data_IF_097618343447
#
_entry.id   IF_097618343447
#
_cell.length_a   1.000
_cell.length_b   1.000
_cell.length_c   1.000
_cell.angle_alpha   90.00
_cell.angle_beta   90.00
_cell.angle_gamma   90.00
#
_symmetry.space_group_name_H-M   'P 1'
#
loop_
_entity.id
_entity.type
_entity.pdbx_description
1 polymer ?
#
# COMPACT_ATOMS: atom_id res chain seq x y z
N UNK A 1 -23.43 -13.69 43.62
CA UNK A 1 -24.54 -12.55 43.16
C UNK A 1 -24.05 -11.89 42.21
N UNK A 2 -25.04 -12.68 41.07
CA UNK A 2 -24.98 -11.86 39.68
C UNK A 2 -24.88 -10.30 39.67
N UNK A 3 -23.92 -9.19 38.88
CA UNK A 3 -24.36 -8.28 38.78
C UNK A 3 -24.91 -7.72 38.01
N UNK A 4 -26.22 -7.21 38.30
CA UNK A 4 -27.56 -7.01 37.74
C UNK A 4 -26.79 -5.28 37.17
N UNK A 5 -26.36 -5.19 36.08
CA UNK A 5 -26.41 -3.86 35.89
C UNK A 5 -27.16 -3.19 34.64
N UNK A 6 -28.65 -4.18 34.32
CA UNK A 6 -29.56 -3.26 34.31
C UNK A 6 -30.36 -2.76 35.37
N UNK A 7 -30.55 -3.13 36.17
CA UNK A 7 -30.87 -2.27 37.30
C UNK A 7 -29.87 -1.35 37.99
N UNK A 8 -28.71 -1.58 38.06
CA UNK A 8 -28.18 -0.21 37.88
C UNK A 8 -27.98 0.43 37.34
N UNK A 9 -28.39 0.30 35.73
CA UNK A 9 -28.35 1.23 34.97
C UNK A 9 -29.62 2.21 35.10
N UNK A 10 -30.76 1.81 35.38
CA UNK A 10 -32.11 2.50 35.95
C UNK A 10 -32.09 3.06 36.98
N UNK A 11 -31.20 2.57 38.02
CA UNK A 11 -31.16 3.73 39.58
C UNK A 11 -29.83 4.64 38.88
N UNK A 12 -29.13 4.63 37.94
CA UNK A 12 -28.27 5.56 37.52
C UNK A 12 -29.17 6.85 37.19
N UNK A 13 -30.10 6.66 36.07
CA UNK A 13 -30.69 7.11 35.55
C UNK A 13 -31.98 7.56 36.27
N UNK A 14 -32.44 7.49 37.63
CA UNK A 14 -33.21 7.88 38.41
C UNK A 14 -32.66 8.61 39.48
N UNK A 15 -30.90 8.56 39.57
CA UNK A 15 -30.25 9.62 40.60
C UNK A 15 -30.14 10.75 39.60
N UNK A 16 -30.21 10.45 37.97
CA UNK A 16 -29.28 11.49 37.58
C UNK A 16 -30.78 12.86 37.27
N UNK A 17 -32.14 12.27 37.37
CA UNK A 17 -33.18 12.94 37.26
C UNK A 17 -33.50 13.45 38.98
N UNK A 18 -32.91 13.14 39.59
CA UNK A 18 -32.87 13.98 41.30
C UNK A 18 -31.59 14.83 40.97
N UNK A 19 -30.70 15.19 39.77
CA UNK A 19 -29.71 16.07 39.62
C UNK A 19 -28.68 15.32 40.56
N UNK A 20 -28.40 14.57 40.44
CA UNK A 20 -27.74 14.08 41.37
C UNK A 20 -25.89 14.02 40.57
N UNK A 21 -25.80 14.29 38.99
CA UNK A 21 -24.63 14.34 38.42
C UNK A 21 -24.20 15.91 38.84
N UNK A 22 -24.82 16.92 39.21
CA UNK A 22 -24.84 18.50 39.21
C UNK A 22 -24.71 18.89 41.04
N UNK A 23 -25.36 18.09 41.69
CA UNK A 23 -24.82 17.94 43.23
C UNK A 23 -23.77 18.02 44.00
N UNK A 24 -23.07 18.87 44.31
CA UNK A 24 -21.95 19.13 44.96
C UNK A 24 -21.34 18.14 45.89
N UNK A 25 -21.93 17.12 46.94
CA UNK A 25 -21.69 16.21 47.46
C UNK A 25 -22.14 14.75 46.79
N UNK A 26 -22.66 14.40 45.67
CA UNK A 26 -23.08 13.72 45.39
C UNK A 26 -22.22 13.12 43.82
N UNK A 27 -21.76 14.58 43.22
CA UNK A 27 -21.78 14.22 41.64
C UNK A 27 -20.68 13.11 41.30
N UNK A 28 -19.52 13.47 42.15
CA UNK A 28 -18.39 12.27 42.14
C UNK A 28 -18.89 10.68 42.11
N UNK A 29 -19.30 10.52 43.32
CA UNK A 29 -20.64 9.06 43.48
C UNK A 29 -21.04 9.04 42.12
N UNK A 30 -21.93 9.55 41.94
CA UNK A 30 -22.74 9.14 41.09
C UNK A 30 -21.80 9.02 39.47
N UNK A 31 -20.87 9.74 39.21
CA UNK A 31 -19.93 9.53 37.98
C UNK A 31 -18.82 8.64 38.08
N UNK A 32 -18.06 8.03 39.33
CA UNK A 32 -17.66 6.19 39.66
C UNK A 32 -18.88 5.67 40.06
N UNK A 33 -19.80 5.34 40.01
CA UNK A 33 -21.26 4.37 40.27
C UNK A 33 -21.64 3.98 38.64
N UNK A 34 -22.02 5.38 38.05
CA UNK A 34 -22.35 5.18 36.45
C UNK A 34 -20.88 4.47 35.62
N UNK A 35 -19.76 4.98 35.88
CA UNK A 35 -18.44 4.44 35.20
C UNK A 35 -18.92 2.58 35.25
N UNK A 36 -18.61 2.28 37.03
CA UNK A 36 -18.80 0.93 37.30
C UNK A 36 -19.73 0.22 36.29
N UNK A 37 -21.09 1.17 36.03
CA UNK A 37 -22.10 0.63 35.20
C UNK A 37 -22.11 0.11 33.84
N UNK A 38 -21.22 0.92 33.81
CA UNK A 38 -21.04 0.94 31.77
C UNK A 38 -19.77 -0.02 31.45
N UNK A 39 -18.92 -0.42 32.42
CA UNK A 39 -17.79 -1.20 32.54
C UNK A 39 -18.21 -2.56 32.68
N UNK A 40 -19.36 -2.67 33.45
CA UNK A 40 -19.53 -4.19 33.30
C UNK A 40 -20.57 -4.34 32.23
N UNK A 41 -21.55 -3.38 31.38
CA UNK A 41 -21.97 -3.39 30.60
C UNK A 41 -21.37 -3.50 29.37
N UNK A 42 -19.53 -3.39 29.07
CA UNK A 42 -18.90 -3.44 28.51
C UNK A 42 -19.08 -2.55 27.29
N UNK A 43 -19.67 -1.28 27.90
CA UNK A 43 -19.71 0.19 27.05
C UNK A 43 -18.70 0.67 27.88
N UNK A 44 -17.37 0.29 27.09
CA UNK A 44 -15.91 0.83 27.70
C UNK A 44 -15.70 2.74 27.39
N UNK A 45 -16.54 3.31 26.06
CA UNK A 45 -16.40 4.47 25.96
C UNK A 45 -17.05 5.24 26.81
N UNK A 46 -18.36 4.84 27.34
CA UNK A 46 -19.31 5.63 28.00
C UNK A 46 -18.42 5.31 29.46
N UNK A 47 -18.01 4.51 29.81
CA UNK A 47 -17.51 3.41 31.38
C UNK A 47 -16.27 5.27 31.53
N UNK A 48 -15.44 5.02 29.89
CA UNK A 48 -14.47 6.07 30.26
C UNK A 48 -14.91 7.42 30.60
N UNK A 49 -15.71 8.01 30.14
CA UNK A 49 -16.43 9.67 30.05
C UNK A 49 -16.41 9.61 31.05
N UNK A 50 -17.27 8.57 32.37
CA UNK A 50 -18.07 8.98 33.79
C UNK A 50 -16.68 8.87 34.28
N UNK A 51 -15.78 7.90 34.10
CA UNK A 51 -14.61 8.00 34.97
C UNK A 51 -13.61 9.93 34.71
N UNK A 52 -13.36 9.52 34.03
CA UNK A 52 -12.67 11.01 33.29
C UNK A 52 -13.05 11.96 33.84
N UNK A 53 -14.69 12.44 33.34
CA UNK A 53 -15.33 13.46 34.22
C UNK A 53 -15.18 13.19 35.85
N UNK A 54 -15.56 12.09 36.25
CA UNK A 54 -14.99 11.93 37.94
C UNK A 54 -13.70 12.43 38.27
N UNK A 55 -12.45 12.20 37.27
CA UNK A 55 -10.90 12.37 37.77
C UNK A 55 -10.99 14.14 37.30
N UNK A 56 -12.03 14.87 36.63
CA UNK A 56 -11.78 16.27 36.10
C UNK A 56 -12.40 16.95 37.87
N UNK A 57 -13.71 16.18 38.33
CA UNK A 57 -14.15 17.31 39.15
C UNK A 57 -13.66 16.62 41.11
N UNK A 58 -13.48 15.47 41.21
CA UNK A 58 -11.97 15.69 42.20
C UNK A 58 -10.50 16.25 42.17
N UNK A 59 -10.36 16.58 40.99
CA UNK A 59 -9.22 17.41 40.73
C UNK A 59 -8.99 18.90 41.11
N UNK A 60 -10.73 19.49 40.28
CA UNK A 60 -11.21 20.97 40.66
C UNK A 60 -11.53 20.77 42.40
N UNK A 61 -11.88 19.87 42.94
CA UNK A 61 -12.17 20.22 44.41
C UNK A 61 -11.48 19.88 45.49
N UNK A 62 -10.14 19.48 44.67
CA UNK A 62 -8.65 19.14 45.14
C UNK A 62 -9.13 18.18 46.99
N UNK A 63 -10.11 17.01 46.08
CA UNK A 63 -10.71 15.61 46.92
C UNK A 63 -10.54 14.72 46.24
N UNK A 64 -9.73 13.45 45.99
CA UNK A 64 -9.51 12.67 45.43
C UNK A 64 -9.89 11.11 46.01
N UNK A 65 -11.28 10.98 46.05
CA UNK A 65 -11.58 9.77 47.05
C UNK A 65 -11.84 8.37 45.67
N UNK A 66 -11.93 8.97 44.99
CA UNK A 66 -12.40 7.46 43.37
C UNK A 66 -11.48 8.02 42.74
N UNK A 67 -10.49 9.21 42.44
CA UNK A 67 -9.88 8.53 41.22
C UNK A 67 -8.65 7.52 41.60
N UNK A 68 -7.64 7.37 42.38
CA UNK A 68 -7.43 6.18 41.93
C UNK A 68 -7.93 4.57 41.38
N UNK A 69 -8.77 4.77 41.61
CA UNK A 69 -10.06 3.51 41.29
C UNK A 69 -10.15 3.17 39.85
N UNK A 70 -10.42 4.77 39.21
CA UNK A 70 -11.36 5.09 38.41
C UNK A 70 -9.88 5.02 37.39
N UNK A 71 -8.20 5.41 37.71
CA UNK A 71 -7.36 4.92 36.76
C UNK A 71 -7.13 3.79 36.58
N UNK A 72 -7.39 2.98 37.93
CA UNK A 72 -7.04 1.47 37.75
C UNK A 72 -8.11 0.98 36.71
N UNK A 73 -9.30 1.11 37.15
CA UNK A 73 -10.45 0.65 35.84
C UNK A 73 -10.31 1.14 34.43
N UNK A 74 -9.55 2.68 34.62
CA UNK A 74 -9.41 2.78 32.65
C UNK A 74 -8.09 2.21 32.61
N UNK A 75 -7.29 2.23 33.10
CA UNK A 75 -6.23 0.90 32.96
C UNK A 75 -6.48 -0.19 32.55
N UNK A 76 -7.47 -0.88 33.08
CA UNK A 76 -7.84 -1.94 32.58
C UNK A 76 -9.08 -2.22 31.65
N UNK A 77 -9.68 -1.29 31.24
CA UNK A 77 -10.08 -1.16 30.19
C UNK A 77 -9.31 -0.83 28.60
N UNK A 78 -8.45 -0.13 28.67
CA UNK A 78 -7.26 0.15 28.24
C UNK A 78 -6.98 -1.23 27.46
N UNK A 79 -6.09 -1.77 28.62
CA UNK A 79 -5.86 -3.33 28.19
C UNK A 79 -6.69 -4.34 27.49
N UNK A 80 -8.47 -4.20 28.08
CA UNK A 80 -9.31 -5.29 27.50
C UNK A 80 -9.24 -4.41 26.12
N UNK A 81 -9.93 -3.25 25.61
CA UNK A 81 -9.90 -3.21 24.04
C UNK A 81 -8.73 -3.32 23.55
N UNK A 82 -7.72 -2.70 23.67
CA UNK A 82 -6.58 -3.15 23.08
C UNK A 82 -6.19 -4.40 22.73
N UNK A 83 -6.25 -5.36 23.74
CA UNK A 83 -5.97 -6.46 23.38
C UNK A 83 -7.38 -7.20 22.51
N UNK A 84 -8.24 -7.19 22.44
CA UNK A 84 -9.42 -7.34 22.05
C UNK A 84 -9.60 -6.83 20.32
N UNK A 85 -9.16 -5.59 20.39
CA UNK A 85 -8.69 -4.84 18.65
C UNK A 85 -7.39 -5.61 18.01
N UNK A 86 -6.55 -5.98 18.45
CA UNK A 86 -5.55 -6.66 18.09
C UNK A 86 -6.19 -8.16 17.83
N UNK A 87 -6.77 -8.84 18.41
CA UNK A 87 -7.52 -10.18 18.31
C UNK A 87 -7.99 -9.98 17.02
N UNK A 88 -8.91 -9.50 16.99
CA UNK A 88 -9.91 -8.97 15.62
C UNK A 88 -9.28 -8.69 14.51
N UNK A 89 -7.96 -7.98 14.81
CA UNK A 89 -6.95 -7.58 13.48
C UNK A 89 -6.52 -8.78 13.04
N UNK A 90 -5.90 -10.02 13.82
CA UNK A 90 -5.52 -11.34 13.75
C UNK A 90 -6.46 -12.26 12.97
N UNK A 91 -7.50 -11.99 13.87
CA UNK A 91 -8.84 -12.96 13.02
C UNK A 91 -9.22 -12.16 11.42
N UNK A 92 -8.63 -10.91 10.79
CA UNK A 92 -9.06 -10.57 9.60
C UNK A 92 -10.34 -9.75 9.71
N UNK A 93 -11.13 -9.89 11.18
CA UNK A 93 -11.74 -8.99 11.43
C UNK A 93 -12.14 -7.12 11.49
N UNK A 94 -11.89 -6.95 10.52
CA UNK A 94 -11.45 -5.51 10.06
C UNK A 94 -12.16 -4.60 11.05
N UNK A 95 -13.68 -4.62 10.63
CA UNK A 95 -14.69 -3.65 11.30
C UNK A 95 -14.41 -3.53 12.51
N UNK A 96 -14.21 -4.70 13.10
CA UNK A 96 -14.58 -4.90 14.94
C UNK A 96 -13.15 -4.43 15.69
N UNK A 97 -11.49 -4.71 14.57
CA UNK A 97 -10.58 -4.25 14.91
C UNK A 97 -10.33 -2.66 14.90
N UNK A 98 -10.78 -2.22 13.72
CA UNK A 98 -10.84 -0.96 13.86
C UNK A 98 -11.45 -0.30 14.35
N UNK A 99 -12.96 -0.32 14.82
CA UNK A 99 -13.23 -0.14 16.18
C UNK A 99 -12.84 0.09 17.94
N UNK A 100 -12.18 -0.79 18.16
CA UNK A 100 -11.69 -1.18 18.98
C UNK A 100 -10.05 -0.42 19.53
N UNK A 101 -9.46 -0.71 18.32
CA UNK A 101 -8.30 0.05 18.16
C UNK A 101 -8.21 1.87 18.43
N UNK A 102 -9.21 2.19 17.41
CA UNK A 102 -9.89 3.48 17.58
C UNK A 102 -10.23 4.10 18.97
N UNK A 103 -11.22 3.30 19.34
CA UNK A 103 -11.28 3.20 20.92
C UNK A 103 -10.42 3.24 21.69
N UNK A 104 -8.77 2.38 21.97
CA UNK A 104 -7.99 2.33 22.26
C UNK A 104 -7.02 3.73 22.41
N UNK A 105 -6.93 4.13 21.16
CA UNK A 105 -6.67 5.32 21.01
C UNK A 105 -7.19 6.93 21.28
N UNK A 106 -8.15 6.91 22.13
CA UNK A 106 -9.25 7.78 22.12
C UNK A 106 -9.15 7.79 23.92
N UNK A 107 -8.71 6.66 24.25
CA UNK A 107 -9.02 6.18 25.75
C UNK A 107 -7.21 6.92 26.03
N UNK A 108 -6.72 6.34 25.40
CA UNK A 108 -5.02 6.91 25.54
C UNK A 108 -4.29 7.19 24.30
N UNK A 109 -4.77 8.68 24.11
CA UNK A 109 -4.16 9.43 23.01
C UNK A 109 -2.78 9.62 22.81
N UNK A 110 -1.70 9.31 24.05
CA UNK A 110 -0.60 8.94 23.72
C UNK A 110 0.07 8.08 23.05
N UNK A 111 -0.67 6.60 22.80
CA UNK A 111 -0.35 5.42 22.34
C UNK A 111 -0.60 5.46 20.72
N UNK A 112 -0.59 6.37 20.35
CA UNK A 112 -0.72 6.92 18.63
C UNK A 112 -0.30 5.44 17.61
N UNK A 113 0.31 4.88 18.00
CA UNK A 113 0.37 3.01 17.52
C UNK A 113 -1.35 2.42 17.27
N UNK A 114 -1.52 3.09 18.24
CA UNK A 114 -3.53 2.11 17.74
C UNK A 114 -3.88 2.81 16.86
N UNK A 115 -4.05 4.19 16.94
CA UNK A 115 -4.40 5.04 15.51
C UNK A 115 -3.95 4.23 14.60
N UNK A 116 -2.97 4.37 14.09
CA UNK A 116 -2.13 3.72 12.76
C UNK A 116 -2.58 2.21 12.77
N UNK A 117 -2.82 1.32 13.26
CA UNK A 117 -3.42 -0.08 13.62
C UNK A 117 -5.17 0.72 13.08
N UNK A 118 -5.77 1.20 13.95
CA UNK A 118 -7.36 1.22 13.39
C UNK A 118 -7.03 1.97 11.77
N UNK A 119 -6.38 2.92 11.40
CA UNK A 119 -6.20 2.83 10.27
C UNK A 119 -5.85 2.30 9.48
N UNK A 120 -5.28 1.10 9.40
CA UNK A 120 -4.11 0.23 8.41
C UNK A 120 -5.64 -1.26 8.15
N UNK A 121 -6.29 -1.15 9.70
CA UNK A 121 -7.57 -1.78 9.62
C UNK A 121 -8.77 -1.65 9.44
N UNK A 122 -9.06 -0.50 8.99
CA UNK A 122 -10.21 0.35 8.17
C UNK A 122 -9.62 0.19 6.66
N UNK A 123 -8.57 -0.04 6.01
CA UNK A 123 -8.01 -0.01 4.80
C UNK A 123 -8.41 -1.45 4.24
N UNK A 124 -7.60 -2.47 5.51
CA UNK A 124 -8.08 -3.56 4.87
C UNK A 124 -9.88 -4.29 4.92
N UNK A 125 -10.20 -3.38 6.04
CA UNK A 125 -11.72 -4.10 5.56
C UNK A 125 -12.37 -2.97 4.60
N UNK A 126 -11.81 -2.43 3.35
CA UNK A 126 -12.08 -1.59 2.79
C UNK A 126 -13.42 -0.15 3.20
N UNK A 127 -13.03 0.03 4.34
CA UNK A 127 -13.64 1.44 4.89
C UNK A 127 -12.45 2.36 4.90
N UNK A 128 -12.86 2.84 3.45
CA UNK A 128 -11.73 3.66 3.02
C UNK A 128 -11.89 5.42 4.00
N UNK A 129 -13.23 5.76 4.08
CA UNK A 129 -13.74 6.94 4.73
C UNK A 129 -13.12 7.07 6.57
N UNK A 130 -13.09 5.85 7.00
CA UNK A 130 -12.63 5.70 8.19
C UNK A 130 -11.32 5.66 8.55
N UNK A 131 -10.05 4.57 7.61
CA UNK A 131 -8.87 5.14 7.04
C UNK A 131 -8.86 6.39 7.03
N UNK A 132 -8.88 6.73 6.15
CA UNK A 132 -8.74 8.72 5.28
C UNK A 132 -8.49 9.08 7.06
N UNK A 133 -9.35 9.59 7.62
CA UNK A 133 -9.65 10.21 8.91
C UNK A 133 -8.64 9.58 9.64
N UNK A 134 -8.01 8.44 10.05
CA UNK A 134 -7.27 8.07 10.79
C UNK A 134 -6.08 8.50 10.32
N UNK A 135 -5.61 8.52 8.89
CA UNK A 135 -3.99 8.55 8.52
C UNK A 135 -4.31 9.73 8.50
N UNK A 136 -5.08 10.70 8.25
CA UNK A 136 -4.80 12.19 8.35
C UNK A 136 -4.61 12.92 9.94
N UNK A 137 -5.50 12.30 10.59
CA UNK A 137 -5.69 11.92 12.40
C UNK A 137 -4.02 12.07 12.55
N UNK A 138 -3.34 10.90 12.06
CA UNK A 138 -1.65 10.78 12.71
C UNK A 138 -1.14 12.20 11.49
N UNK A 139 -1.30 11.93 10.58
CA UNK A 139 -0.25 13.41 10.01
C UNK A 139 -0.52 14.73 10.68
N UNK A 140 -1.81 14.91 10.87
CA UNK A 140 -2.05 16.41 12.07
C UNK A 140 -1.45 15.54 12.71
N UNK A 141 -0.79 14.99 13.89
CA UNK A 141 -0.37 15.36 15.30
C UNK A 141 0.82 14.99 15.23
N UNK A 142 1.48 14.60 14.31
CA UNK A 142 2.89 14.77 13.65
C UNK A 142 3.37 13.36 14.01
N UNK A 143 2.67 11.99 13.66
CA UNK A 143 2.51 10.74 14.06
C UNK A 143 4.27 10.67 13.22
N UNK A 144 5.46 9.78 13.39
CA UNK A 144 6.50 9.35 12.31
C UNK A 144 6.29 7.65 12.94
N UNK A 145 5.76 7.11 13.60
CA UNK A 145 6.13 5.30 13.59
C UNK A 145 7.62 4.80 13.84
N UNK A 146 7.88 6.07 13.86
CA UNK A 146 9.57 5.60 14.23
C UNK A 146 9.42 4.73 15.33
N UNK A 147 10.11 3.65 16.06
CA UNK A 147 10.74 2.92 17.08
C UNK A 147 12.64 3.07 17.39
N UNK A 148 12.95 3.09 18.81
CA UNK A 148 14.19 2.85 19.16
C UNK A 148 14.33 1.40 19.38
N UNK A 149 15.03 0.44 19.03
CA UNK A 149 15.97 -1.01 19.30
C UNK A 149 17.22 -0.21 20.06
N UNK A 150 16.82 -1.18 21.27
CA UNK A 150 18.23 -0.70 21.92
C UNK A 150 19.30 -2.51 22.09
N UNK A 151 20.54 -2.21 20.89
CA UNK A 151 21.09 -3.03 21.28
C UNK A 151 22.66 -3.02 21.70
N UNK A 152 23.52 -4.30 21.59
CA UNK A 152 24.72 -4.54 21.96
C UNK A 152 25.18 -5.55 21.25
N UNK A 153 26.45 -5.82 21.11
CA UNK A 153 27.15 -6.75 20.94
C UNK A 153 27.48 -7.69 21.96
N UNK A 154 26.98 -9.06 22.01
CA UNK A 154 27.33 -10.13 23.23
C UNK A 154 28.87 -10.45 22.67
N UNK A 155 29.37 -10.07 23.77
CA UNK A 155 31.37 -10.56 23.88
C UNK A 155 31.25 -11.55 23.73
N UNK A 156 30.45 -13.04 24.04
CA UNK A 156 30.92 -14.38 23.84
C UNK A 156 30.63 -14.44 22.28
N UNK A 157 29.36 -14.49 21.79
CA UNK A 157 28.72 -14.62 20.16
C UNK A 157 29.53 -13.51 18.96
N UNK A 158 29.65 -12.13 19.69
CA UNK A 158 29.92 -11.68 19.15
C UNK A 158 28.74 -11.21 17.72
N UNK A 159 28.09 -10.92 17.91
CA UNK A 159 26.68 -11.06 17.51
C UNK A 159 26.08 -9.70 18.58
N UNK A 160 25.24 -8.71 17.54
CA UNK A 160 24.49 -8.26 17.69
C UNK A 160 22.84 -8.49 18.41
N UNK A 161 22.92 -8.40 19.79
CA UNK A 161 21.58 -8.88 20.31
C UNK A 161 20.79 -7.23 20.91
N UNK A 162 19.29 -8.07 20.70
CA UNK A 162 18.39 -6.58 21.10
C UNK A 162 18.05 -6.56 21.97
N UNK A 163 17.64 -5.63 23.05
CA UNK A 163 17.40 -5.65 24.52
C UNK A 163 15.69 -4.67 24.24
N UNK A 164 15.02 -5.39 25.74
CA UNK A 164 13.57 -4.92 25.53
C UNK A 164 13.59 -3.66 25.87
N UNK A 165 14.69 -2.84 26.91
CA UNK A 165 14.83 -1.54 26.90
C UNK A 165 16.68 -1.05 27.29
N UNK A 166 16.69 0.31 27.08
CA UNK A 166 17.42 0.74 27.49
C UNK A 166 18.44 0.65 29.00
N UNK A 167 17.91 -0.11 29.68
CA UNK A 167 18.13 0.10 31.29
C UNK A 167 19.07 -1.47 30.87
N UNK A 168 18.05 -2.37 30.47
CA UNK A 168 18.55 -3.52 30.41
C UNK A 168 19.83 -4.04 29.59
N UNK A 169 20.02 -3.01 28.20
CA UNK A 169 20.96 -3.67 27.44
C UNK A 169 22.56 -2.34 28.50
N UNK A 170 22.27 -0.99 28.65
CA UNK A 170 23.03 -0.43 29.67
C UNK A 170 23.77 -1.51 31.05
N UNK A 171 22.94 -2.32 31.60
CA UNK A 171 23.23 -3.23 32.20
C UNK A 171 24.20 -4.65 32.19
N UNK A 172 23.88 -4.98 30.65
CA UNK A 172 24.77 -5.91 30.12
C UNK A 172 25.84 -5.37 29.23
N UNK A 173 25.86 -4.09 29.45
CA UNK A 173 27.30 -3.45 29.10
C UNK A 173 28.44 -3.30 30.28
N UNK A 174 27.44 -3.03 31.52
CA UNK A 174 28.39 -2.72 32.59
C UNK A 174 28.77 -3.98 32.84
N UNK A 175 27.92 -5.22 32.88
CA UNK A 175 28.57 -6.44 33.47
C UNK A 175 29.97 -7.29 32.22
N UNK A 176 30.03 -6.10 31.61
CA UNK A 176 31.00 -6.75 30.14
C UNK A 176 30.23 -8.06 29.03
N UNK A 177 29.18 -8.48 29.63
CA UNK A 177 28.50 -9.30 28.73
C UNK A 177 28.22 -8.92 27.40
N UNK A 178 28.16 -7.83 27.47
CA UNK A 178 28.02 -6.95 25.75
C UNK A 178 29.00 -5.68 25.46
N UNK A 179 29.05 -5.32 24.29
CA UNK A 179 30.02 -4.13 23.73
C UNK A 179 29.33 -3.24 22.85
N UNK A 180 29.66 -2.37 22.45
CA UNK A 180 29.00 -1.55 21.37
C UNK A 180 27.74 -1.17 21.74
N UNK A 181 27.25 -0.90 22.81
CA UNK A 181 25.57 -0.18 22.88
C UNK A 181 25.48 0.62 21.37
N UNK A 182 24.71 0.38 21.32
CA UNK A 182 23.88 1.85 19.99
C UNK A 182 21.97 1.34 20.31
N UNK A 183 21.81 2.92 20.15
CA UNK A 183 20.48 2.86 20.21
C UNK A 183 19.89 3.21 18.14
N UNK A 184 19.36 1.77 18.48
CA UNK A 184 18.75 2.04 16.49
C UNK A 184 17.41 2.54 16.51
N UNK A 185 17.21 3.79 15.89
CA UNK A 185 16.01 4.17 15.05
C UNK A 185 15.53 3.68 13.85
N UNK A 186 14.27 3.13 13.92
CA UNK A 186 13.71 2.63 12.59
C UNK A 186 13.41 3.50 11.76
N UNK A 187 13.29 3.25 10.55
CA UNK A 187 12.81 4.78 9.55
C UNK A 187 11.19 4.99 9.84
N UNK A 188 10.80 6.36 9.54
CA UNK A 188 9.81 7.04 9.93
C UNK A 188 9.09 6.25 8.41
N UNK A 189 7.42 6.04 9.22
CA UNK A 189 6.04 5.66 8.63
C UNK A 189 5.81 6.86 7.92
N UNK A 190 6.32 8.16 7.81
CA UNK A 190 5.74 9.44 7.34
C UNK A 190 5.43 9.30 6.05
N UNK A 191 6.19 8.31 4.70
CA UNK A 191 5.90 8.30 3.50
C UNK A 191 4.95 7.27 3.15
N UNK A 192 5.41 6.42 4.01
CA UNK A 192 4.51 5.19 4.19
C UNK A 192 3.09 5.60 4.30
N UNK A 193 2.38 6.40 5.09
CA UNK A 193 1.34 6.71 5.39
C UNK A 193 0.79 7.85 4.43
N UNK A 194 1.60 8.58 3.87
CA UNK A 194 0.81 9.44 2.58
C UNK A 194 0.95 8.84 1.62
N UNK A 195 1.65 7.67 1.09
CA UNK A 195 1.31 6.27 0.09
C UNK A 195 0.21 5.64 0.31
N UNK A 196 0.07 5.37 1.59
CA UNK A 196 -1.30 4.49 2.16
C UNK A 196 -2.85 5.98 2.10
N UNK A 197 -2.89 7.38 2.32
CA UNK A 197 -3.50 8.18 1.80
C UNK A 197 -3.69 8.46 0.18
N UNK A 198 -3.07 8.27 -0.19
CA UNK A 198 -2.97 8.60 -1.99
C UNK A 198 -3.52 7.39 -2.62
N UNK A 199 -3.54 5.92 -2.01
CA UNK A 199 -4.17 4.60 -2.60
C UNK A 199 -5.58 4.73 -2.16
N UNK A 200 -5.70 5.49 -1.14
CA UNK A 200 -7.15 5.17 -0.52
C UNK A 200 -7.80 5.94 -1.34
N UNK A 201 -7.17 7.65 -1.45
CA UNK A 201 -8.22 8.41 -2.53
C UNK A 201 -7.76 8.07 -3.78
N UNK A 202 -7.21 7.42 -4.41
CA UNK A 202 -7.52 6.78 -5.76
C UNK A 202 -8.59 5.68 -5.80
N UNK A 203 -8.64 4.69 -4.63
CA UNK A 203 -9.86 4.15 -4.61
C UNK A 203 -11.14 4.67 -4.57
N UNK A 204 -11.32 5.89 -3.86
CA UNK A 204 -12.21 6.79 -3.93
C UNK A 204 -12.73 7.57 -4.95
N UNK A 205 -11.59 7.28 -6.21
CA UNK A 205 -11.67 7.88 -7.22
C UNK A 205 -11.04 9.21 -7.13
N UNK A 206 -10.41 9.85 -6.20
CA UNK A 206 -9.94 11.28 -5.89
C UNK A 206 -8.76 11.09 -6.68
N UNK A 207 -8.20 10.92 -7.49
CA UNK A 207 -7.06 10.82 -8.48
C UNK A 207 -6.04 11.36 -8.46
N UNK A 208 -7.05 13.40 -8.62
CA UNK A 208 -5.85 14.52 -8.46
C UNK A 208 -5.37 14.73 -7.14
N UNK A 209 -6.11 14.35 -5.90
CA UNK A 209 -5.57 15.05 -4.73
C UNK A 209 -4.79 13.11 -4.03
N UNK A 210 -4.81 12.36 -4.89
CA UNK A 210 -3.95 11.31 -4.54
C UNK A 210 -2.51 11.69 -5.24
N UNK A 211 -2.99 12.56 -6.46
CA UNK A 211 -1.15 12.98 -6.90
C UNK A 211 -0.57 14.16 -6.24
N UNK A 212 -1.48 15.08 -5.79
CA UNK A 212 -1.32 15.93 -4.82
C UNK A 212 -0.31 15.68 -3.49
N UNK A 213 -1.10 14.60 -2.92
CA UNK A 213 -0.11 13.66 -1.56
C UNK A 213 0.87 13.29 -1.98
N UNK A 214 1.21 12.72 -2.99
CA UNK A 214 2.43 12.00 -3.69
C UNK A 214 3.64 13.17 -3.71
N UNK A 215 3.44 14.20 -4.63
CA UNK A 215 4.41 15.10 -4.77
C UNK A 215 4.62 15.66 -3.55
N UNK A 216 3.68 15.95 -2.49
CA UNK A 216 4.25 16.39 -1.12
C UNK A 216 5.05 15.56 -0.52
N UNK A 217 5.23 14.45 -0.80
CA UNK A 217 5.83 12.99 -0.31
C UNK A 217 7.54 13.18 -0.75
N UNK A 218 6.91 13.87 -2.02
CA UNK A 218 8.32 13.48 -3.03
C UNK A 218 9.44 14.60 -2.94
N UNK A 219 8.56 15.83 -2.23
CA UNK A 219 9.39 17.27 -1.87
C UNK A 219 9.83 16.64 -0.50
N UNK A 220 10.03 15.83 0.63
CA UNK A 220 10.82 15.72 1.41
C UNK A 220 11.76 14.31 1.10
N UNK A 221 11.29 13.76 0.11
CA UNK A 221 12.51 12.79 -0.42
C UNK A 221 12.43 12.52 -2.28
N UNK A 222 13.05 13.48 -2.79
CA UNK A 222 13.10 13.34 -3.85
C UNK A 222 13.45 12.57 -4.75
N UNK A 223 14.30 11.45 -4.06
CA UNK A 223 15.04 10.42 -4.48
C UNK A 223 14.46 9.19 -4.37
N UNK A 224 13.02 8.99 -3.66
CA UNK A 224 12.64 7.64 -3.46
C UNK A 224 12.04 7.67 -4.88
N UNK A 225 12.03 6.39 -5.84
CA UNK A 225 12.05 6.14 -6.95
C UNK A 225 10.85 5.90 -6.81
N UNK A 226 10.22 4.83 -5.88
CA UNK A 226 8.99 4.46 -5.37
C UNK A 226 7.79 5.55 -4.83
N UNK A 227 7.75 6.55 -4.81
CA UNK A 227 7.01 8.25 -4.78
C UNK A 227 7.38 7.98 -6.26
N UNK A 228 8.04 8.22 -6.93
CA UNK A 228 8.14 8.72 -8.43
C UNK A 228 7.46 8.31 -9.21
N UNK A 229 7.18 6.76 -9.43
CA UNK A 229 7.00 5.59 -10.03
C UNK A 229 5.20 5.62 -9.26
N UNK A 230 4.67 5.76 -7.63
CA UNK A 230 3.91 5.67 -7.82
C UNK A 230 2.82 6.94 -8.30
N UNK A 231 3.55 8.40 -8.52
CA UNK A 231 3.12 9.16 -9.20
C UNK A 231 2.30 9.37 -10.57
N UNK A 232 3.27 8.47 -11.07
CA UNK A 232 3.51 8.45 -13.21
C UNK A 232 2.16 7.30 -12.84
N UNK A 233 1.87 5.96 -12.39
CA UNK A 233 1.07 5.12 -11.85
C UNK A 233 -0.33 5.64 -11.97
N UNK A 234 -0.37 6.80 -11.28
CA UNK A 234 -1.43 7.79 -11.19
C UNK A 234 -1.92 8.74 -12.49
N UNK A 235 -1.14 9.47 -13.07
CA UNK A 235 -1.09 9.89 -14.24
C UNK A 235 -1.48 8.87 -15.32
N UNK A 236 -1.42 7.51 -15.49
CA UNK A 236 -2.11 6.84 -15.99
C UNK A 236 -3.33 6.49 -16.05
N UNK A 237 -3.75 6.81 -14.92
CA UNK A 237 -5.20 6.54 -14.39
C UNK A 237 -6.02 8.09 -14.40
N UNK A 238 -4.92 9.05 -15.20
CA UNK A 238 -5.80 10.12 -15.53
C UNK A 238 -5.99 10.41 -16.88
N UNK A 239 -5.22 10.04 -17.55
CA UNK A 239 -4.92 9.65 -19.16
C UNK A 239 -3.73 10.95 -19.50
N UNK A 240 -3.10 11.14 -18.18
CA UNK A 240 -2.00 12.30 -18.44
C UNK A 240 -0.66 11.53 -18.95
N UNK A 241 -0.54 10.67 -20.17
CA UNK A 241 0.61 10.61 -20.78
C UNK A 241 1.91 11.13 -20.84
N UNK A 242 1.70 12.18 -21.26
CA UNK A 242 3.24 13.17 -20.86
C UNK A 242 3.63 13.14 -20.10
N UNK A 243 2.92 13.34 -18.54
CA UNK A 243 3.22 13.63 -17.25
C UNK A 243 3.93 12.32 -16.75
N UNK A 244 3.41 11.39 -17.20
CA UNK A 244 3.88 9.75 -17.23
C UNK A 244 5.14 9.68 -17.76
N UNK A 245 5.55 9.74 -18.88
CA UNK A 245 6.51 9.73 -19.98
C UNK A 245 7.78 10.91 -19.02
N UNK A 246 7.12 12.16 -18.96
CA UNK A 246 8.49 12.83 -17.91
C UNK A 246 8.90 11.86 -16.65
N UNK A 247 8.06 11.65 -16.08
CA UNK A 247 8.48 10.91 -14.44
C UNK A 247 9.35 9.88 -15.02
N UNK A 248 8.65 8.86 -16.01
CA UNK A 248 9.64 7.73 -16.09
C UNK A 248 11.13 7.97 -16.58
N UNK A 249 11.04 9.47 -17.45
CA UNK A 249 12.12 9.64 -17.67
C UNK A 249 13.80 10.00 -16.67
N UNK A 250 13.02 10.69 -15.61
CA UNK A 250 13.29 11.14 -14.48
C UNK A 250 13.95 9.65 -13.36
N UNK A 251 12.99 9.06 -13.32
CA UNK A 251 13.08 6.95 -13.05
C UNK A 251 14.50 6.53 -13.78
N UNK A 252 14.52 6.81 -15.05
CA UNK A 252 15.44 6.20 -15.84
C UNK A 252 16.84 6.58 -15.22
N UNK A 253 16.70 8.02 -14.82
CA UNK A 253 17.95 9.15 -14.53
C UNK A 253 18.56 8.74 -13.26
N UNK A 254 17.92 8.06 -12.20
CA UNK A 254 18.00 7.80 -10.80
C UNK A 254 18.49 6.20 -11.00
N UNK A 255 18.06 5.25 -12.11
CA UNK A 255 17.93 3.78 -12.16
C UNK A 255 18.14 3.51 -13.55
N UNK A 256 19.70 3.82 -13.72
CA UNK A 256 19.40 3.55 -15.57
C UNK A 256 19.46 2.10 -16.11
N UNK A 257 19.46 1.09 -15.14
CA UNK A 257 19.62 -0.24 -15.62
C UNK A 257 18.27 -1.06 -15.37
N UNK A 258 17.35 -0.62 -14.68
CA UNK A 258 16.21 -1.20 -14.72
C UNK A 258 15.41 -1.28 -15.99
N UNK A 259 15.58 -2.44 -16.43
CA UNK A 259 14.80 -2.85 -17.98
C UNK A 259 13.05 -2.47 -17.98
N UNK A 260 12.26 -2.14 -16.89
CA UNK A 260 11.17 -2.33 -16.61
C UNK A 260 10.41 -0.76 -16.88
N UNK A 261 11.53 0.39 -16.43
CA UNK A 261 11.42 1.49 -16.74
C UNK A 261 11.89 2.00 -18.11
N UNK A 262 12.20 1.47 -19.07
CA UNK A 262 12.86 1.52 -20.40
C UNK A 262 11.60 1.12 -21.18
N UNK A 263 10.64 -0.53 -20.87
CA UNK A 263 9.45 -0.85 -20.98
C UNK A 263 8.52 -0.33 -20.73
N UNK A 264 8.23 0.56 -20.27
CA UNK A 264 6.84 1.57 -19.88
C UNK A 264 7.46 2.23 -20.72
N UNK A 265 8.08 2.78 -20.29
CA UNK A 265 8.46 4.14 -21.66
C UNK A 265 8.70 3.76 -23.07
N UNK A 266 8.37 2.79 -23.78
CA UNK A 266 8.24 1.94 -24.92
C UNK A 266 6.88 1.88 -25.03
N UNK A 267 5.86 1.77 -24.26
CA UNK A 267 4.65 1.20 -24.19
C UNK A 267 4.14 2.54 -24.22
N UNK A 268 4.86 3.65 -23.29
CA UNK A 268 3.67 5.31 -23.72
C UNK A 268 3.73 5.67 -24.80
N UNK A 269 5.21 5.42 -25.09
CA UNK A 269 5.67 5.90 -26.70
C UNK A 269 4.97 5.47 -27.66
N UNK A 270 4.11 4.25 -27.92
CA UNK A 270 3.75 3.48 -28.97
C UNK A 270 2.26 3.33 -28.92
N UNK A 271 1.82 4.03 -27.55
CA UNK A 271 0.42 4.51 -27.62
C UNK A 271 0.33 5.57 -28.12
N UNK A 272 1.42 6.81 -27.82
CA UNK A 272 1.38 7.92 -28.80
C UNK A 272 1.64 8.03 -29.69
N UNK A 273 1.34 7.07 -30.52
CA UNK A 273 2.28 6.51 -32.15
C UNK A 273 3.57 7.28 -32.20
N UNK A 274 4.42 7.55 -31.43
CA UNK A 274 5.63 7.64 -31.53
C UNK A 274 6.29 6.28 -31.48
N UNK A 275 6.53 6.01 -32.94
CA UNK A 275 6.65 4.38 -32.80
C UNK A 275 8.60 4.08 -33.03
N UNK A 276 9.35 5.30 -33.52
CA UNK A 276 10.52 5.18 -33.21
C UNK A 276 11.13 5.16 -32.16
N UNK A 277 10.66 6.13 -31.55
CA UNK A 277 11.30 6.29 -29.95
C UNK A 277 10.44 4.95 -28.88
N UNK A 278 9.59 4.55 -29.22
CA UNK A 278 8.93 3.37 -28.48
C UNK A 278 10.02 1.92 -29.20
N UNK A 279 10.49 1.79 -30.11
CA UNK A 279 11.36 0.81 -30.68
C UNK A 279 12.66 1.00 -30.15
N UNK A 280 13.39 1.84 -29.71
CA UNK A 280 14.61 2.00 -28.98
C UNK A 280 14.69 1.93 -27.29
N UNK A 281 13.21 2.07 -26.88
CA UNK A 281 13.23 1.68 -25.41
C UNK A 281 12.59 0.46 -25.42
N UNK A 282 11.92 -0.42 -26.39
CA UNK A 282 12.03 -1.67 -26.10
C UNK A 282 13.10 -2.41 -26.15
N UNK A 283 14.23 -2.12 -27.37
CA UNK A 283 15.60 -2.92 -27.72
C UNK A 283 16.30 -2.73 -26.04
N UNK A 284 16.19 -1.16 -25.32
CA UNK A 284 16.98 -1.05 -24.51
C UNK A 284 16.37 -2.04 -23.55
N UNK A 285 14.89 -1.90 -23.26
CA UNK A 285 15.02 -2.59 -22.11
C UNK A 285 15.31 -4.41 -21.96
N UNK A 286 14.86 -4.60 -23.92
CA UNK A 286 15.70 -6.52 -23.87
C UNK A 286 17.38 -6.11 -23.85
N UNK A 287 18.14 -5.33 -23.72
CA UNK A 287 19.50 -5.25 -23.59
C UNK A 287 19.85 -5.09 -22.36
N UNK A 288 18.75 -4.72 -21.36
CA UNK A 288 18.91 -4.68 -19.96
C UNK A 288 18.62 -5.94 -19.43
N UNK A 289 17.82 -6.79 -19.97
CA UNK A 289 17.35 -7.82 -19.32
C UNK A 289 16.62 -8.57 -20.77
N UNK A 290 17.55 -10.01 -21.06
CA UNK A 290 17.47 -10.71 -22.45
C UNK A 290 16.22 -11.84 -22.55
N UNK A 291 15.93 -11.73 -21.15
CA UNK A 291 14.65 -12.48 -20.72
C UNK A 291 13.42 -11.89 -20.30
N UNK A 292 13.70 -10.76 -20.66
CA UNK A 292 11.76 -9.64 -20.73
C UNK A 292 11.24 -10.02 -21.75
N UNK A 293 10.38 -11.21 -21.66
CA UNK A 293 9.05 -11.37 -22.55
C UNK A 293 8.49 -10.71 -23.20
N UNK A 294 7.66 -9.40 -22.35
CA UNK A 294 6.58 -8.55 -23.13
C UNK A 294 7.41 -7.79 -23.42
N UNK A 295 8.50 -6.97 -23.46
CA UNK A 295 9.34 -6.23 -24.13
C UNK A 295 9.50 -6.99 -25.35
N UNK A 296 10.17 -7.92 -25.49
CA UNK A 296 10.09 -8.57 -26.95
C UNK A 296 8.81 -8.70 -28.01
N UNK A 297 7.80 -9.00 -27.32
CA UNK A 297 6.09 -9.36 -27.76
C UNK A 297 6.03 -7.98 -28.45
N UNK A 298 6.03 -6.71 -27.19
CA UNK A 298 5.45 -5.40 -27.32
C UNK A 298 5.96 -4.46 -28.78
N UNK A 299 7.86 -4.97 -28.84
CA UNK A 299 8.59 -4.80 -29.67
C UNK A 299 8.58 -5.33 -31.32
N UNK A 300 8.30 -6.84 -30.97
CA UNK A 300 7.37 -7.83 -32.81
C UNK A 300 6.19 -7.21 -33.03
N UNK A 301 5.19 -6.64 -32.02
CA UNK A 301 3.63 -6.27 -32.19
C UNK A 301 4.29 -4.21 -32.82
N UNK A 302 4.94 -3.75 -32.22
CA UNK A 302 5.42 -2.55 -33.05
C UNK A 302 5.65 -2.79 -34.29
N UNK A 303 6.65 -3.77 -35.14
CA UNK A 303 7.24 -3.79 -36.43
C UNK A 303 5.82 -4.10 -37.13
N UNK A 304 5.32 -5.23 -36.20
CA UNK A 304 3.99 -5.71 -37.07
C UNK A 304 2.92 -4.71 -37.30
N UNK A 305 2.70 -3.68 -36.40
CA UNK A 305 2.07 -2.79 -36.98
C UNK A 305 1.61 -1.89 -38.58
N UNK A 306 3.42 -2.26 -39.08
CA UNK A 306 3.35 -1.43 -39.95
C UNK A 306 2.75 -1.77 -41.07
N UNK A 307 2.80 -3.86 -40.94
CA UNK A 307 1.90 -4.55 -42.04
C UNK A 307 0.24 -4.21 -42.21
N UNK A 308 -0.22 -3.28 -41.26
CA UNK A 308 -1.91 -3.08 -41.66
C UNK A 308 -2.25 -1.59 -42.64
N UNK A 309 -0.82 -1.19 -42.30
CA UNK A 309 -0.51 -0.10 -43.34
C UNK A 309 -0.65 -0.68 -44.95
N UNK A 310 0.52 -1.29 -45.07
CA UNK A 310 0.92 -2.19 -45.94
C UNK A 310 -0.43 -2.62 -46.56
N UNK A 311 -1.14 -3.70 -46.09
CA UNK A 311 -2.24 -4.71 -46.42
C UNK A 311 -3.70 -3.34 -46.45
N UNK A 312 -3.79 -2.40 -45.92
CA UNK A 312 -4.53 -0.99 -45.91
C UNK A 312 -4.23 -0.39 -47.51
N UNK A 313 -3.35 -0.28 -48.17
CA UNK A 313 -2.86 0.10 -49.05
C UNK A 313 -2.89 -1.05 -50.06
N UNK A 314 -2.64 -2.18 -50.19
CA UNK A 314 -2.71 -3.18 -51.14
C UNK A 314 -4.36 -3.33 -51.59
N UNK A 315 -5.10 -3.06 -50.54
CA UNK A 315 -6.83 -3.11 -50.74
C UNK A 315 -7.03 -2.07 -50.97
N UNK A 316 -6.28 -1.28 -51.88
CA UNK A 316 -6.89 0.08 -52.76
C UNK A 316 -6.64 0.12 -53.82
N UNK A 317 -6.74 -1.37 -54.60
CA UNK A 317 -6.15 -2.25 -56.14
C UNK A 317 -5.12 -1.21 -56.40
N UNK A 318 -4.01 -1.12 -56.23
CA UNK A 318 -2.65 -0.60 -56.37
C UNK A 318 -2.22 -0.94 -58.19
N UNK A 319 -1.48 -0.29 -58.76
CA UNK A 319 -0.72 -0.92 -59.82
C UNK A 319 0.28 -1.98 -59.31
N UNK A 320 0.00 -2.80 -60.18
CA UNK A 320 0.91 -3.97 -60.36
C UNK A 320 2.22 -4.03 -60.00
N UNK A 321 3.21 -2.96 -60.36
CA UNK A 321 4.44 -2.44 -59.79
C UNK A 321 4.03 -1.91 -58.26
N UNK A 322 3.37 -1.48 -57.76
CA UNK A 322 2.88 -1.26 -56.55
C UNK A 322 2.43 -2.12 -55.53
N UNK A 323 1.90 -2.83 -56.57
CA UNK A 323 1.40 -4.24 -55.17
C UNK A 323 2.72 -5.04 -54.65
N UNK A 324 3.62 -5.26 -56.00
CA UNK A 324 4.93 -5.97 -56.10
C UNK A 324 6.04 -5.53 -55.05
N UNK A 325 5.87 -4.28 -54.99
CA UNK A 325 6.48 -3.43 -53.66
C UNK A 325 6.38 -3.71 -52.37
N UNK A 326 4.72 -3.43 -52.11
CA UNK A 326 4.20 -3.54 -50.98
C UNK A 326 4.73 -4.99 -50.30
N UNK A 327 4.05 -5.52 -51.09
CA UNK A 327 4.30 -7.75 -51.17
C UNK A 327 6.14 -7.65 -50.14
N UNK A 328 7.20 -6.93 -51.02
CA UNK A 328 8.79 -7.22 -50.40
C UNK A 328 8.51 -6.32 -49.12
N UNK A 329 7.48 -5.28 -49.28
CA UNK A 329 7.88 -4.32 -47.90
C UNK A 329 7.02 -5.27 -46.73
N UNK A 330 5.97 -6.28 -47.07
CA UNK A 330 5.64 -6.62 -45.92
C UNK A 330 6.45 -8.22 -45.60
N UNK A 331 7.07 -8.69 -46.38
CA UNK A 331 7.86 -9.96 -45.90
C UNK A 331 9.33 -9.33 -45.42
N UNK A 332 9.73 -8.10 -45.86
CA UNK A 332 10.80 -7.55 -44.94
C UNK A 332 10.24 -7.17 -43.16
N UNK A 333 9.28 -6.57 -43.41
CA UNK A 333 8.68 -6.36 -41.92
C UNK A 333 8.50 -7.58 -41.09
N UNK A 334 7.73 -8.81 -42.10
CA UNK A 334 7.66 -10.22 -40.86
C UNK A 334 9.31 -10.82 -40.69
N UNK A 335 10.30 -10.35 -41.65
CA UNK A 335 11.35 -11.08 -41.27
C UNK A 335 12.06 -10.31 -39.90
N UNK A 336 11.89 -8.53 -39.75
CA UNK A 336 12.17 -7.69 -39.14
C UNK A 336 11.67 -8.69 -37.28
N UNK A 337 10.30 -8.91 -37.66
CA UNK A 337 9.48 -9.30 -36.55
C UNK A 337 9.65 -10.77 -36.03
N UNK A 338 10.07 -11.53 -36.65
CA UNK A 338 10.44 -12.66 -36.45
C UNK A 338 10.73 -13.61 -35.25
N UNK A 339 12.23 -12.63 -35.03
CA UNK A 339 13.50 -13.28 -34.39
C UNK A 339 12.86 -13.07 -32.77
N UNK A 340 12.34 -11.68 -32.55
CA UNK A 340 11.96 -10.87 -31.16
C UNK A 340 10.59 -12.22 -31.00
N UNK A 341 10.04 -12.32 -31.96
CA UNK A 341 8.59 -13.21 -31.73
C UNK A 341 9.00 -14.95 -31.07
N UNK A 342 10.00 -15.15 -31.70
CA UNK A 342 10.89 -17.02 -31.66
C UNK A 342 11.43 -16.68 -30.45
N UNK A 343 12.08 -15.55 -30.20
CA UNK A 343 12.66 -15.54 -28.65
C UNK A 343 11.37 -15.10 -27.33
N UNK A 344 10.59 -14.22 -27.74
CA UNK A 344 9.60 -14.73 -26.58
C UNK A 344 8.72 -16.09 -26.73
N UNK A 345 8.41 -16.75 -28.00
CA UNK A 345 8.19 -18.20 -27.63
C UNK A 345 8.52 -19.13 -26.68
N UNK A 346 9.93 -18.67 -27.10
CA UNK A 346 11.15 -20.05 -26.39
C UNK A 346 10.98 -19.58 -24.98
N UNK A 347 11.33 -18.22 -24.89
CA UNK A 347 10.86 -17.89 -23.48
C UNK A 347 9.57 -18.08 -22.46
N UNK A 348 8.67 -17.56 -23.22
CA UNK A 348 6.99 -18.45 -22.56
C UNK A 348 6.44 -18.39 -23.50
N UNK A 349 6.15 -20.09 -23.92
CA UNK A 349 5.17 -20.06 -24.95
C UNK A 349 3.85 -19.63 -25.08
N UNK A 350 2.75 -18.96 -25.58
CA UNK A 350 1.41 -18.70 -25.47
C UNK A 350 0.48 -19.20 -26.95
N UNK A 351 -0.28 -19.25 -26.61
CA UNK A 351 -1.71 -19.71 -28.43
C UNK A 351 -1.39 -18.43 -29.04
N UNK A 352 -1.05 -17.30 -28.86
CA UNK A 352 -1.04 -16.04 -29.64
C UNK A 352 0.36 -16.22 -30.26
N UNK A 353 1.71 -16.74 -29.37
CA UNK A 353 3.07 -16.35 -30.27
C UNK A 353 2.55 -17.51 -31.43
N UNK A 354 2.48 -18.73 -30.69
CA UNK A 354 2.57 -19.85 -32.00
C UNK A 354 1.61 -19.56 -33.00
N UNK A 355 0.58 -18.42 -32.63
CA UNK A 355 -0.25 -18.36 -34.10
C UNK A 355 0.03 -17.54 -35.12
N UNK A 356 0.59 -16.57 -34.15
CA UNK A 356 1.78 -15.12 -34.93
C UNK A 356 2.67 -15.83 -35.26
N UNK A 357 3.74 -16.30 -34.67
CA UNK A 357 4.63 -17.05 -36.04
C UNK A 357 4.66 -18.05 -36.88
N UNK A 358 3.46 -19.00 -36.53
CA UNK A 358 2.45 -19.65 -37.83
C UNK A 358 1.98 -19.10 -39.00
N UNK A 359 1.78 -17.66 -38.53
CA UNK A 359 1.29 -16.63 -39.67
C UNK A 359 2.80 -16.06 -40.73
N UNK A 360 3.75 -15.65 -40.10
CA UNK A 360 4.71 -15.11 -40.35
C UNK A 360 5.47 -16.56 -41.13
N UNK A 361 5.53 -17.59 -40.95
CA UNK A 361 6.51 -18.90 -41.26
C UNK A 361 5.34 -19.05 -42.86
N UNK A 362 3.98 -19.41 -42.73
CA UNK A 362 3.31 -19.27 -43.97
C UNK A 362 3.34 -17.91 -44.91
N UNK A 363 3.96 -16.84 -44.51
CA UNK A 363 4.10 -15.74 -45.51
C UNK A 363 5.61 -15.93 -45.99
N UNK A 364 6.26 -16.11 -45.09
CA UNK A 364 7.62 -16.48 -45.34
C UNK A 364 8.05 -18.05 -46.18
N UNK A 365 6.76 -18.37 -46.57
CA UNK A 365 7.16 -19.87 -47.11
C UNK A 365 7.92 -21.23 -46.45
N UNK A 366 8.28 -20.66 -45.18
CA UNK A 366 9.08 -21.83 -44.08
C UNK A 366 8.02 -22.68 -44.01
N UNK A 367 7.82 -23.82 -44.98
CA UNK A 367 6.90 -25.04 -44.50
C UNK A 367 7.43 -25.70 -43.52
N UNK A 368 8.30 -26.21 -43.52
CA UNK A 368 8.75 -27.08 -42.33
C UNK A 368 8.59 -26.17 -40.89
N UNK A 369 8.96 -25.17 -40.58
CA UNK A 369 8.78 -24.26 -39.18
C UNK A 369 7.05 -24.63 -39.16
N UNK A 370 6.53 -23.92 -40.42
CA UNK A 370 4.92 -23.86 -40.32
C UNK A 370 4.15 -25.09 -39.89
N UNK A 371 4.59 -26.63 -40.41
CA UNK A 371 4.36 -27.61 -40.26
C UNK A 371 4.10 -27.89 -38.68
N UNK A 372 5.04 -27.75 -38.18
CA UNK A 372 5.77 -27.86 -36.77
C UNK A 372 4.85 -26.94 -36.02
N UNK A 373 4.46 -25.95 -36.20
CA UNK A 373 3.80 -24.85 -35.42
C UNK A 373 2.44 -24.86 -35.54
N UNK A 374 1.59 -25.57 -36.80
CA UNK A 374 0.43 -25.78 -37.22
C UNK A 374 0.18 -26.90 -36.50
N UNK A 375 0.91 -27.99 -35.91
CA UNK A 375 0.57 -29.22 -35.36
C UNK A 375 0.52 -29.05 -33.58
N UNK A 376 1.15 -27.98 -33.32
CA UNK A 376 1.73 -27.26 -32.15
C UNK A 376 0.11 -26.90 -31.52
N UNK A 377 -0.05 -25.63 -32.84
CA UNK A 377 -1.35 -25.04 -32.28
C UNK A 377 -2.74 -25.62 -31.78
N UNK A 378 -2.76 -26.53 -32.59
CA UNK A 378 -3.69 -27.53 -32.90
C UNK A 378 -3.55 -28.21 -31.06
N UNK A 379 -2.51 -28.98 -30.62
CA UNK A 379 -2.33 -29.67 -29.79
C UNK A 379 -2.58 -28.53 -28.47
N UNK A 380 -2.26 -27.26 -28.35
CA UNK A 380 -2.61 -25.73 -27.44
C UNK A 380 -3.84 -25.66 -27.37
N UNK A 381 -4.92 -25.95 -28.73
CA UNK A 381 -6.50 -25.70 -28.25
C UNK A 381 -7.45 -27.19 -27.78
N UNK A 382 -7.07 -27.80 -27.63
CA UNK A 382 -7.11 -29.35 -27.11
C UNK A 382 -7.43 -29.14 -25.66
#
# INVERSE_FOLDING_TARGET
KKQDYTTASSAIEAAKALNADTDSKLKTKFFFLKGQTFEGKKEYQAAADSYNKLIALEKEAKRFKYTNKSKDALSKIISVVSNRGIKYFDAKDFKNATKDLHLTFVLSPTDTLYLYYAAISASQGKDYDNSLKHYRKLVEIGYDGSTISYVATSSETEKEETFGNKIMRDLAVRSNSHKNPLDKKSKSKKIAIIKDIAFILSKQGKIEEAVLAIKEARKHDPKDLNLLLTEADFYIGLNKMDEFSKLMKEAVLQDPNNSTLYFNLGVVHYNQKKMAEAKEYYLKAISLNNEYVDAYMNLAILILDENNTIIDEMNTNPSNKRYSELEKKQLSVFKEAMPYLEKADTLKRTIDTVRTLLSIYDNLEMDEKSKVFRALLKKMRE
#
